data_IF_555000897372
#
_entry.id   IF_555000897372
#
_cell.length_a   1.000
_cell.length_b   1.000
_cell.length_c   1.000
_cell.angle_alpha   90.00
_cell.angle_beta   90.00
_cell.angle_gamma   90.00
#
_symmetry.space_group_name_H-M   'P 1'
#
loop_
_entity.id
_entity.type
_entity.pdbx_description
1 polymer ?
#
# COMPACT_ATOMS: atom_id res chain seq x y z
N UNK A 1 -11.91 7.51 24.38
CA UNK A 1 -12.35 6.85 23.24
C UNK A 1 -13.65 7.98 22.64
N UNK A 2 -13.38 8.69 21.72
CA UNK A 2 -14.75 9.65 21.04
C UNK A 2 -15.87 9.14 20.80
N UNK A 3 -16.33 8.40 20.29
CA UNK A 3 -17.79 7.75 19.82
C UNK A 3 -18.11 9.15 18.99
N UNK A 4 -17.55 9.80 17.95
CA UNK A 4 -18.13 10.47 16.95
C UNK A 4 -19.75 9.58 16.16
N UNK A 5 -20.53 10.27 16.85
CA UNK A 5 -21.68 9.52 16.58
C UNK A 5 -22.39 10.66 15.61
N UNK A 6 -22.25 9.74 14.15
CA UNK A 6 -23.16 10.01 12.90
C UNK A 6 -22.39 10.65 11.92
N UNK A 7 -20.64 10.55 11.74
CA UNK A 7 -19.79 11.21 10.94
C UNK A 7 -19.53 9.93 9.92
N UNK A 8 -19.23 9.37 8.83
CA UNK A 8 -18.92 8.12 8.27
C UNK A 8 -17.13 8.15 8.63
N UNK A 9 -16.99 7.09 8.81
CA UNK A 9 -15.30 6.46 8.82
C UNK A 9 -14.20 6.05 7.89
N UNK A 10 -13.58 6.55 7.21
CA UNK A 10 -12.77 5.82 6.11
C UNK A 10 -11.38 4.78 6.99
N UNK A 11 -11.18 3.45 6.86
CA UNK A 11 -10.44 2.51 7.05
C UNK A 11 -9.65 2.21 6.33
N UNK A 12 -8.29 2.72 6.60
CA UNK A 12 -7.08 1.72 5.58
C UNK A 12 -7.16 0.40 6.52
N UNK A 13 -6.76 -0.95 5.88
CA UNK A 13 -6.82 -2.24 6.17
C UNK A 13 -5.38 -3.18 5.37
N UNK A 14 -4.52 -3.10 5.97
CA UNK A 14 -3.10 -3.65 5.79
C UNK A 14 -4.00 -5.15 5.50
N UNK A 15 -3.17 -5.96 4.48
CA UNK A 15 -3.57 -6.86 3.48
C UNK A 15 -2.36 -8.14 4.28
N UNK A 16 -2.33 -9.31 4.12
CA UNK A 16 -1.34 -10.15 3.67
C UNK A 16 -0.26 -10.05 2.44
N UNK A 17 0.85 -10.16 2.42
CA UNK A 17 1.98 -10.13 1.77
C UNK A 17 2.91 -11.48 0.98
N UNK A 18 1.68 -12.31 1.48
CA UNK A 18 2.00 -13.17 0.95
C UNK A 18 1.62 -14.65 1.95
N UNK A 19 1.40 -14.41 2.98
CA UNK A 19 0.69 -15.44 3.94
C UNK A 19 -0.79 -14.82 4.06
N UNK A 20 -1.76 -15.94 4.00
CA UNK A 20 -3.16 -14.97 4.38
C UNK A 20 -3.19 -15.48 6.16
N UNK A 21 -2.37 -15.94 7.15
CA UNK A 21 -1.91 -16.10 8.30
C UNK A 21 -1.84 -14.84 8.65
N UNK A 22 -1.38 -13.48 8.35
CA UNK A 22 -0.80 -12.80 8.46
C UNK A 22 -2.27 -11.47 8.51
N UNK A 23 -3.61 -11.50 8.41
CA UNK A 23 -4.13 -11.06 8.45
C UNK A 23 -5.26 -10.62 9.85
N UNK A 24 -4.67 -10.14 10.17
CA UNK A 24 -5.04 -9.81 11.85
C UNK A 24 -6.71 -9.58 12.44
N UNK A 25 -7.22 -10.14 13.39
CA UNK A 25 -8.37 -10.58 13.74
C UNK A 25 -9.28 -8.85 13.53
N UNK A 26 -8.50 -7.83 14.10
CA UNK A 26 -8.92 -6.68 14.08
C UNK A 26 -8.92 -6.24 12.58
N UNK A 27 -8.26 -6.57 11.56
CA UNK A 27 -8.92 -6.41 9.99
C UNK A 27 -9.89 -7.30 9.62
N UNK A 28 -10.13 -8.75 9.89
CA UNK A 28 -11.52 -9.25 9.71
C UNK A 28 -12.76 -8.25 10.38
N UNK A 29 -12.49 -8.09 11.69
CA UNK A 29 -13.72 -7.51 12.41
C UNK A 29 -13.85 -6.13 11.65
N UNK A 30 -13.20 -5.37 11.19
CA UNK A 30 -13.45 -3.93 10.21
C UNK A 30 -14.07 -4.64 8.86
N UNK A 31 -13.59 -5.41 8.00
CA UNK A 31 -13.73 -5.89 6.67
C UNK A 31 -15.19 -6.40 7.11
N UNK A 32 -15.76 -7.09 7.81
CA UNK A 32 -16.63 -7.45 8.69
C UNK A 32 -17.99 -6.43 8.78
N UNK A 33 -17.50 -5.66 9.14
CA UNK A 33 -18.38 -4.57 9.34
C UNK A 33 -18.08 -3.19 8.50
N UNK A 34 -17.74 -3.19 7.40
CA UNK A 34 -17.66 -2.31 6.39
C UNK A 34 -18.59 -1.84 5.95
N UNK A 35 -19.26 -1.53 5.57
CA UNK A 35 -20.66 -0.91 4.83
C UNK A 35 -19.65 -1.09 2.93
N UNK A 36 -19.01 -0.60 3.16
CA UNK A 36 -18.42 -0.26 1.70
C UNK A 36 -16.56 -1.07 1.47
N UNK A 37 -16.54 -1.92 0.88
CA UNK A 37 -14.72 -2.04 0.94
C UNK A 37 -14.14 -1.68 -0.47
N UNK A 38 -13.17 -0.50 -0.64
CA UNK A 38 -12.82 -0.04 -2.12
C UNK A 38 -11.81 -1.14 -1.96
N UNK A 39 -11.08 -1.12 -2.95
CA UNK A 39 -10.21 -2.33 -3.44
C UNK A 39 -9.85 -2.37 -4.85
N UNK A 40 -8.05 -2.62 -5.37
CA UNK A 40 -7.40 -2.42 -6.19
C UNK A 40 -8.18 -3.51 -6.89
N UNK A 41 -8.11 -4.91 -6.89
CA UNK A 41 -8.81 -6.33 -7.59
C UNK A 41 -9.64 -6.72 -6.87
N UNK A 42 -11.35 -6.53 -7.07
CA UNK A 42 -12.41 -7.38 -6.42
C UNK A 42 -12.22 -8.46 -6.37
N UNK A 43 -11.57 -9.37 -7.20
CA UNK A 43 -11.21 -10.74 -7.44
C UNK A 43 -10.50 -11.20 -6.52
N UNK A 44 -9.45 -10.85 -6.04
CA UNK A 44 -8.69 -10.99 -5.08
C UNK A 44 -9.32 -10.56 -3.43
N UNK A 45 -9.70 -9.74 -3.64
CA UNK A 45 -10.32 -9.09 -2.54
C UNK A 45 -11.50 -10.52 -1.79
N UNK A 46 -12.43 -10.43 -3.29
CA UNK A 46 -13.08 -11.77 -3.00
C UNK A 46 -12.84 -12.87 -2.37
N UNK A 47 -11.29 -13.45 -2.83
CA UNK A 47 -10.85 -14.30 -2.27
C UNK A 47 -10.24 -14.35 -0.99
N UNK A 48 -10.04 -12.88 -0.80
CA UNK A 48 -9.47 -12.69 1.09
C UNK A 48 -9.97 -12.98 1.77
N UNK A 49 -11.51 -11.96 1.45
CA UNK A 49 -13.07 -11.96 2.53
C UNK A 49 -13.11 -13.56 2.53
N UNK A 50 -13.24 -14.40 1.33
CA UNK A 50 -13.81 -15.77 1.36
C UNK A 50 -12.88 -16.32 1.97
N UNK A 51 -11.66 -16.44 2.18
CA UNK A 51 -10.66 -17.11 2.91
C UNK A 51 -11.08 -16.77 4.60
N UNK A 52 -11.34 -15.36 5.05
CA UNK A 52 -11.75 -14.87 6.47
C UNK A 52 -13.47 -14.79 6.63
N UNK A 53 -13.75 -15.85 5.72
CA UNK A 53 -15.04 -16.06 6.38
C UNK A 53 -16.49 -14.96 6.11
N UNK A 54 -15.46 -13.56 5.52
CA UNK A 54 -16.91 -12.97 5.54
C UNK A 54 -17.46 -13.25 4.25
N UNK A 55 -18.85 -12.69 3.93
CA UNK A 55 -19.74 -12.73 2.82
C UNK A 55 -20.84 -11.54 2.59
N UNK A 56 -21.08 -11.16 1.30
CA UNK A 56 -22.02 -10.01 1.43
C UNK A 56 -21.55 -8.70 1.35
N UNK A 57 -20.35 -8.42 1.35
CA UNK A 57 -19.56 -7.09 1.32
C UNK A 57 -19.70 -6.60 -0.30
N UNK A 58 -19.91 -5.52 0.15
CA UNK A 58 -20.26 -4.41 -1.07
C UNK A 58 -19.20 -4.05 -1.55
N UNK A 59 -17.94 -4.37 -2.80
CA UNK A 59 -16.61 -3.64 -3.42
C UNK A 59 -16.83 -2.74 -4.45
N UNK A 60 -15.49 -1.51 -3.82
CA UNK A 60 -15.81 -0.89 -5.05
C UNK A 60 -14.22 -0.78 -5.59
N UNK A 61 -13.90 -1.21 -6.72
CA UNK A 61 -12.68 -0.66 -7.62
C UNK A 61 -11.96 0.79 -7.69
N UNK A 62 -10.76 0.39 -7.31
CA UNK A 62 -10.04 1.81 -7.03
C UNK A 62 -8.65 1.15 -7.86
N UNK A 63 -8.44 1.80 -8.64
CA UNK A 63 -7.04 1.93 -9.39
C UNK A 63 -6.46 3.37 -9.54
N UNK A 64 -5.51 3.05 -9.64
CA UNK A 64 -4.76 4.51 -10.50
C UNK A 64 -5.49 5.56 -11.21
N UNK A 65 -6.12 5.20 -11.61
CA UNK A 65 -6.97 5.96 -13.25
C UNK A 65 -8.51 5.92 -12.76
N UNK A 66 -8.58 5.29 -11.73
CA UNK A 66 -10.12 5.47 -11.35
C UNK A 66 -9.97 6.09 -9.86
N UNK A 67 -9.36 5.96 -9.03
CA UNK A 67 -9.14 6.80 -7.22
C UNK A 67 -9.93 7.76 -7.23
N UNK A 68 -9.79 9.00 -8.60
CA UNK A 68 -10.54 10.37 -8.44
C UNK A 68 -11.85 10.37 -8.05
N UNK A 69 -12.18 9.05 -9.53
CA UNK A 69 -13.66 8.95 -9.33
C UNK A 69 -14.60 8.33 -8.50
N UNK A 70 -13.77 7.22 -7.84
CA UNK A 70 -13.94 6.32 -6.57
C UNK A 70 -14.00 7.67 -5.50
N UNK A 71 -13.12 8.42 -5.28
CA UNK A 71 -12.98 9.29 -4.14
C UNK A 71 -14.41 10.14 -4.26
N UNK A 72 -14.85 10.25 -5.30
CA UNK A 72 -16.43 11.30 -4.82
C UNK A 72 -17.77 10.25 -4.57
N UNK A 73 -17.82 9.07 -5.04
CA UNK A 73 -18.26 7.96 -4.44
C UNK A 73 -18.22 7.31 -3.42
N UNK A 74 -16.95 7.50 -2.05
CA UNK A 74 -16.49 6.79 -1.05
C UNK A 74 -16.93 7.99 -0.48
N UNK A 75 -17.11 9.57 -0.88
CA UNK A 75 -17.17 10.57 0.35
C UNK A 75 -18.83 10.87 0.53
N UNK A 76 -19.22 10.33 -0.66
CA UNK A 76 -20.53 10.08 -0.51
C UNK A 76 -21.37 9.20 0.52
N UNK A 77 -20.52 8.20 0.14
CA UNK A 77 -20.90 6.85 1.56
C UNK A 77 -20.77 7.64 2.82
N UNK A 78 -19.66 8.27 3.05
CA UNK A 78 -19.02 8.70 4.26
C UNK A 78 -20.04 9.95 4.66
N UNK A 79 -20.76 10.85 3.71
CA UNK A 79 -21.91 11.63 4.23
C UNK A 79 -23.14 11.11 4.59
N UNK A 80 -22.85 9.84 4.09
CA UNK A 80 -24.35 9.04 4.50
C UNK A 80 -24.01 8.14 5.94
N UNK A 81 -22.75 8.76 6.73
CA UNK A 81 -22.62 7.79 7.79
C UNK A 81 -21.82 6.41 7.60
N UNK A 82 -21.66 5.97 6.68
CA UNK A 82 -21.09 4.62 6.16
C UNK A 82 -19.82 4.23 6.60
N UNK A 83 -19.56 3.21 7.32
CA UNK A 83 -18.26 2.96 7.20
C UNK A 83 -17.53 2.13 6.47
N UNK A 84 -16.18 2.76 5.33
CA UNK A 84 -15.80 2.48 4.43
C UNK A 84 -14.12 1.81 4.88
N UNK A 85 -14.24 0.35 4.58
CA UNK A 85 -12.45 0.24 4.30
C UNK A 85 -12.45 0.15 3.28
N UNK A 86 -10.62 0.72 3.30
CA UNK A 86 -9.57 0.41 1.64
C UNK A 86 -8.58 -0.76 1.74
N UNK A 87 -8.97 -1.68 1.10
CA UNK A 87 -7.35 -2.87 1.02
C UNK A 87 -6.73 -2.67 -0.59
N UNK A 88 -5.63 -2.86 -0.53
CA UNK A 88 -4.48 -3.05 -1.51
C UNK A 88 -4.89 -5.03 -2.14
N UNK A 89 -4.14 -5.12 -2.95
CA UNK A 89 -4.03 -6.51 -3.51
C UNK A 89 -2.94 -7.65 -2.06
N UNK A 90 -2.32 -6.52 -1.62
CA UNK A 90 -1.41 -6.85 -0.72
C UNK A 90 -0.53 -6.00 0.02
N UNK A 91 -0.33 -5.94 1.16
CA UNK A 91 0.25 -4.56 2.60
C UNK A 91 -0.41 -3.48 2.83
N UNK A 92 -0.14 -2.30 2.77
CA UNK A 92 -0.31 -1.51 3.10
C UNK A 92 -0.66 -0.58 2.49
N UNK A 93 -2.25 0.05 2.64
CA UNK A 93 -2.91 0.79 1.07
C UNK A 93 -2.17 2.61 1.09
N UNK A 94 -1.87 2.80 0.00
CA UNK A 94 -1.20 3.74 0.24
C UNK A 94 0.52 3.77 -0.18
N UNK A 95 0.88 2.80 0.32
CA UNK A 95 2.02 2.00 -0.39
C UNK A 95 2.86 1.94 -1.33
N UNK A 96 3.06 2.42 -2.09
CA UNK A 96 3.43 2.09 -3.59
C UNK A 96 1.74 1.83 -4.51
N UNK A 97 0.91 1.55 -4.05
CA UNK A 97 -0.86 1.17 -4.21
C UNK A 97 -1.64 2.56 -4.26
N UNK A 98 -2.32 2.16 -4.66
CA UNK A 98 -3.84 3.02 -4.61
C UNK A 98 -4.55 3.66 -3.42
N UNK A 99 -4.83 5.09 -3.14
CA UNK A 99 -5.08 5.14 -1.72
C UNK A 99 -4.76 6.17 -1.17
N UNK A 100 -3.35 6.67 -1.56
CA UNK A 100 -2.71 8.30 -1.01
C UNK A 100 -4.12 9.27 -1.40
N UNK A 101 -4.14 9.65 -3.01
CA UNK A 101 -5.71 10.43 -3.41
C UNK A 101 -6.58 10.46 -2.95
N UNK A 102 -7.44 9.61 -2.33
CA UNK A 102 -8.05 8.75 -2.18
C UNK A 102 -8.36 9.32 -0.63
N UNK A 103 -6.82 8.87 0.38
CA UNK A 103 -7.24 9.75 1.52
C UNK A 103 -7.07 10.58 1.44
N UNK A 104 -6.22 11.87 0.72
CA UNK A 104 -6.12 13.27 0.57
C UNK A 104 -7.43 13.94 0.85
N UNK A 105 -8.44 13.41 -0.38
CA UNK A 105 -9.57 13.98 -0.99
C UNK A 105 -11.09 13.33 0.69
N UNK A 106 -10.48 12.75 1.08
CA UNK A 106 -11.39 12.24 2.22
C UNK A 106 -11.10 12.87 3.51
N UNK A 107 -9.97 13.48 3.48
CA UNK A 107 -9.30 14.13 4.39
C UNK A 107 -9.73 16.07 4.29
N UNK A 108 -9.51 16.13 3.12
CA UNK A 108 -10.04 17.22 2.66
C UNK A 108 -11.68 17.49 2.67
N UNK A 109 -12.04 16.38 2.69
CA UNK A 109 -14.19 16.55 2.63
C UNK A 109 -14.14 16.65 4.01
N UNK A 110 -13.40 16.84 4.86
CA UNK A 110 -13.65 16.67 6.46
C UNK A 110 -13.94 15.16 7.34
N UNK A 111 -13.82 14.20 6.75
CA UNK A 111 -14.06 13.17 7.16
C UNK A 111 -12.73 12.33 7.82
N UNK A 112 -12.80 11.79 9.10
CA UNK A 112 -11.66 11.01 9.55
C UNK A 112 -11.64 10.23 9.11
N UNK A 113 -9.91 9.85 9.02
CA UNK A 113 -9.08 8.30 8.43
C UNK A 113 -8.64 7.60 9.10
N UNK A 114 -8.59 6.42 9.66
CA UNK A 114 -7.95 5.58 10.29
C UNK A 114 -7.00 3.98 9.60
N UNK A 115 -6.09 3.51 10.58
CA UNK A 115 -5.80 2.38 10.07
C UNK A 115 -6.17 1.29 11.17
N UNK A 116 -5.90 -0.25 10.27
CA UNK A 116 -5.80 -0.82 11.02
C UNK A 116 -4.38 -1.73 10.11
N UNK A 117 -3.30 -1.76 11.36
CA UNK A 117 -2.12 -1.72 11.11
C UNK A 117 -1.61 -3.19 10.34
N UNK A 118 -0.57 -3.61 9.32
CA UNK A 118 -0.81 -4.89 9.42
C UNK A 118 0.51 -5.26 8.59
N UNK A 119 1.23 -6.43 7.91
CA UNK A 119 2.13 -6.78 6.62
C UNK A 119 2.41 -5.26 5.91
N UNK A 120 3.86 -5.51 5.68
CA UNK A 120 4.17 -4.55 4.91
C UNK A 120 5.60 -4.69 3.94
N UNK A 121 5.89 -5.07 2.76
CA UNK A 121 6.90 -5.63 2.29
C UNK A 121 8.35 -4.91 2.33
N UNK A 122 8.02 -3.46 2.42
CA UNK A 122 9.35 -2.35 2.50
C UNK A 122 9.97 -2.94 4.03
N UNK A 123 9.13 -2.94 5.53
CA UNK A 123 9.54 -2.99 6.77
C UNK A 123 10.11 -4.06 6.80
N UNK A 124 9.77 -5.55 6.39
CA UNK A 124 9.55 -6.95 6.16
C UNK A 124 10.91 -7.22 5.48
N UNK A 125 11.54 -6.50 4.56
CA UNK A 125 12.70 -6.29 3.59
C UNK A 125 13.70 -5.37 4.02
N UNK A 126 13.36 -4.37 4.98
CA UNK A 126 14.20 -3.71 5.81
C UNK A 126 14.99 -4.41 6.89
N UNK A 127 14.25 -5.03 7.59
CA UNK A 127 14.30 -5.83 9.04
C UNK A 127 15.10 -7.11 8.76
N UNK A 128 14.72 -7.93 7.33
CA UNK A 128 15.54 -9.33 6.39
C UNK A 128 17.21 -8.71 6.38
N UNK A 129 17.07 -7.77 5.82
CA UNK A 129 18.43 -7.31 5.43
C UNK A 129 19.73 -7.29 5.95
N UNK A 130 19.76 -7.00 7.39
CA UNK A 130 20.65 -7.21 8.47
C UNK A 130 21.77 -5.49 7.89
N UNK A 131 20.58 -4.81 6.66
CA UNK A 131 21.24 -3.37 6.33
C UNK A 131 20.61 -2.49 7.42
N UNK A 132 21.35 -1.40 7.89
CA UNK A 132 21.04 -0.01 8.93
C UNK A 132 19.54 0.21 8.66
N UNK A 133 18.95 -0.05 9.58
CA UNK A 133 17.30 0.43 9.54
C UNK A 133 16.94 2.10 9.92
N UNK A 134 18.09 1.99 10.77
CA UNK A 134 17.62 3.91 11.47
C UNK A 134 17.07 5.07 10.81
N UNK A 135 17.77 5.04 9.55
CA UNK A 135 17.53 5.97 8.56
C UNK A 135 17.44 5.10 7.28
N UNK A 136 16.18 5.21 6.65
CA UNK A 136 15.99 4.41 5.40
C UNK A 136 15.35 5.18 4.73
N UNK A 137 15.20 5.23 3.11
CA UNK A 137 14.01 5.86 2.18
C UNK A 137 13.36 4.68 1.53
N UNK A 138 11.77 4.93 1.09
CA UNK A 138 11.63 3.75 0.10
C UNK A 138 11.46 4.81 -0.84
N UNK A 139 11.38 3.97 -1.94
CA UNK A 139 11.70 4.73 -3.93
C UNK A 139 10.64 4.34 -4.14
N UNK A 140 10.07 2.77 -4.06
CA UNK A 140 8.96 2.03 -4.89
C UNK A 140 9.75 1.66 -5.98
N UNK A 141 8.71 1.92 -6.90
CA UNK A 141 9.57 1.56 -8.88
C UNK A 141 10.41 2.45 -9.19
N UNK A 142 11.33 1.84 -9.81
CA UNK A 142 12.16 2.65 -10.34
C UNK A 142 12.01 3.24 -11.91
N UNK A 143 11.76 3.94 -12.56
CA UNK A 143 11.85 4.35 -14.01
C UNK A 143 11.93 3.25 -14.89
N UNK A 144 10.99 2.52 -15.61
CA UNK A 144 11.23 1.70 -16.40
C UNK A 144 12.66 1.30 -17.47
N UNK A 145 13.20 2.88 -18.14
CA UNK A 145 13.80 2.35 -18.87
C UNK A 145 13.90 4.25 -19.43
N UNK A 146 15.09 4.66 -20.12
CA UNK A 146 15.47 6.58 -20.58
C UNK A 146 16.14 7.14 -19.33
N UNK A 147 16.09 8.41 -19.73
CA UNK A 147 16.92 9.28 -18.94
C UNK A 147 15.73 9.47 -17.54
N UNK A 148 14.96 9.45 -17.24
CA UNK A 148 14.32 9.57 -16.44
C UNK A 148 14.80 7.96 -15.34
N UNK A 149 14.96 6.88 -15.73
CA UNK A 149 16.05 6.12 -14.94
C UNK A 149 17.19 6.45 -15.15
N UNK A 150 17.87 6.83 -15.81
CA UNK A 150 19.10 7.42 -15.38
C UNK A 150 19.21 8.55 -15.05
N UNK A 151 18.17 9.33 -14.63
CA UNK A 151 18.47 9.99 -13.55
C UNK A 151 18.15 9.95 -12.57
N UNK A 152 17.23 9.30 -11.95
CA UNK A 152 16.69 8.82 -10.55
C UNK A 152 17.91 7.48 -10.28
N UNK A 153 18.48 7.13 -10.61
CA UNK A 153 19.38 6.12 -10.43
C UNK A 153 20.71 6.93 -9.65
N UNK A 154 21.71 8.11 -10.76
CA UNK A 154 22.03 8.89 -10.10
C UNK A 154 21.68 9.88 -9.11
N UNK A 155 20.47 10.24 -8.69
CA UNK A 155 19.93 10.61 -7.56
C UNK A 155 20.25 9.88 -6.05
N UNK A 156 20.04 8.87 -6.63
CA UNK A 156 19.79 7.47 -5.60
C UNK A 156 21.76 7.21 -5.17
N UNK A 157 22.74 7.04 -6.13
CA UNK A 157 23.86 7.09 -6.31
C UNK A 157 24.26 7.87 -4.90
N UNK A 158 24.24 9.00 -4.62
CA UNK A 158 24.62 9.70 -3.28
C UNK A 158 23.52 10.26 -2.41
N UNK A 159 22.97 8.62 -2.06
CA UNK A 159 22.06 8.84 -0.94
C UNK A 159 22.36 7.46 0.13
N UNK A 160 22.76 8.25 1.21
CA UNK A 160 23.59 7.85 2.09
C UNK A 160 22.81 6.40 3.24
N UNK A 161 21.57 7.05 2.98
CA UNK A 161 20.41 6.03 3.94
C UNK A 161 20.14 4.85 2.95
N UNK A 162 19.96 3.90 3.75
CA UNK A 162 19.60 2.55 3.28
C UNK A 162 18.32 2.74 2.25
N UNK A 163 18.02 2.36 1.42
CA UNK A 163 17.39 2.27 0.01
C UNK A 163 16.18 1.31 0.25
N UNK A 164 14.80 1.45 -0.20
CA UNK A 164 13.99 0.19 -0.10
C UNK A 164 13.55 0.69 -1.28
N UNK A 165 13.38 -0.64 -2.57
CA UNK A 165 13.28 -0.53 -3.48
C UNK A 165 12.25 -2.14 -3.74
N UNK A 166 11.37 -1.42 -4.58
CA UNK A 166 10.16 -2.62 -5.47
C UNK A 166 10.96 -2.87 -6.94
N UNK A 167 10.80 -4.21 -7.25
CA UNK A 167 11.46 -4.63 -8.40
C UNK A 167 10.33 -5.91 -8.58
N UNK A 168 10.21 -5.93 -10.10
CA UNK A 168 9.64 -7.36 -10.59
C UNK A 168 10.65 -8.28 -10.84
N UNK A 169 10.48 -9.66 -10.21
CA UNK A 169 11.31 -10.75 -10.48
C UNK A 169 12.19 -10.97 -11.96
N UNK A 170 11.20 -10.58 -13.05
CA UNK A 170 11.70 -10.29 -14.43
C UNK A 170 12.40 -9.55 -14.92
N UNK A 171 13.06 -8.41 -13.47
CA UNK A 171 13.47 -7.22 -14.14
C UNK A 171 14.47 -6.94 -12.79
N UNK A 172 14.68 -7.93 -12.22
CA UNK A 172 15.27 -8.19 -11.04
C UNK A 172 17.00 -7.53 -11.47
N UNK A 173 17.36 -8.80 -12.19
CA UNK A 173 18.75 -8.86 -12.91
C UNK A 173 19.40 -7.80 -13.63
N UNK A 174 18.44 -6.90 -14.40
CA UNK A 174 18.73 -5.72 -15.15
C UNK A 174 18.87 -4.73 -13.93
N UNK A 175 17.95 -4.60 -13.38
CA UNK A 175 18.47 -3.61 -12.34
C UNK A 175 19.41 -3.43 -11.20
N UNK A 176 19.26 -5.12 -10.78
CA UNK A 176 20.72 -4.92 -10.32
C UNK A 176 22.54 -4.83 -11.21
N UNK A 177 22.08 -4.69 -12.36
CA UNK A 177 23.49 -4.66 -12.96
C UNK A 177 23.40 -2.83 -13.09
N UNK A 178 22.35 -1.76 -13.23
CA UNK A 178 21.96 -1.32 -13.62
C UNK A 178 22.48 -0.08 -11.70
N UNK A 179 22.05 -0.50 -10.83
CA UNK A 179 22.42 -0.04 -9.42
C UNK A 179 23.89 -0.14 -8.85
N UNK A 180 24.63 -1.25 -9.49
CA UNK A 180 26.11 -2.04 -9.82
C UNK A 180 26.72 -0.74 -10.34
N UNK A 181 26.25 -0.57 -11.97
CA UNK A 181 26.63 0.79 -12.50
C UNK A 181 26.93 2.19 -11.96
N UNK A 182 26.12 2.21 -10.73
CA UNK A 182 25.36 3.65 -10.70
C UNK A 182 25.92 3.92 -9.22
N UNK A 183 25.93 2.83 -8.54
CA UNK A 183 26.38 2.88 -7.65
C UNK A 183 27.78 2.23 -6.83
N UNK A 184 28.18 1.56 -7.48
CA UNK A 184 29.44 0.78 -7.46
C UNK A 184 29.26 -0.66 -6.97
N UNK A 185 30.06 -1.58 -6.66
CA UNK A 185 30.09 -3.19 -6.61
C UNK A 185 30.24 -3.29 -5.15
N UNK A 186 30.79 -2.10 -4.68
CA UNK A 186 30.52 -2.67 -3.23
C UNK A 186 29.76 -2.23 -2.50
N UNK A 187 28.20 -1.44 -2.90
CA UNK A 187 28.11 -1.05 -1.84
C UNK A 187 26.75 -2.41 -1.81
N UNK A 188 26.71 -2.38 -0.09
CA UNK A 188 25.79 -3.61 0.20
C UNK A 188 24.14 -3.49 -0.50
N UNK A 189 23.62 -4.95 -1.04
CA UNK A 189 22.41 -4.83 -1.39
C UNK A 189 21.72 -6.74 -0.53
N UNK A 190 20.67 -6.23 -0.29
CA UNK A 190 20.04 -7.26 0.01
C UNK A 190 18.65 -7.77 -0.70
N UNK A 191 18.27 -8.85 -1.17
CA UNK A 191 16.80 -9.04 -2.21
C UNK A 191 16.24 -10.42 -1.65
N UNK A 192 14.85 -9.58 -0.85
CA UNK A 192 13.95 -10.32 -0.04
C UNK A 192 12.89 -11.04 -1.33
#
# INVERSE_FOLDING_TARGET
>A
MSTLSGAGLLVLVATPIGNLGDLSQRAVKVLSAADLIACEDTRRTGLLLSHAGITGSSLLRVDQHTEEAAAGKVIRRLSEGASVAVVTDAGTPGISDPGERLVRRVLDAGFEVSVVPGPSAPVAALVMSGLPTTRWCMEGFLPRSGAARTGRLAELAVEERTIVLFESPRRLAATLADLTGAFGAERPVAVA
#
